data_IF_245066009157
#
_entry.id   IF_245066009157
#
_cell.length_a   1.000
_cell.length_b   1.000
_cell.length_c   1.000
_cell.angle_alpha   90.00
_cell.angle_beta   90.00
_cell.angle_gamma   90.00
#
_symmetry.space_group_name_H-M   'P 1'
#
loop_
_entity.id
_entity.type
_entity.pdbx_description
1 polymer ?
#
# COMPACT_ATOMS: atom_id res chain seq x y z
N UNK A 1 -1.51 23.45 18.39
CA UNK A 1 -0.03 22.71 17.46
C UNK A 1 -0.90 22.69 16.29
N UNK A 2 -0.11 23.30 14.91
CA UNK A 2 -0.11 22.51 13.75
C UNK A 2 0.58 21.83 13.22
N UNK A 3 0.46 20.39 12.76
CA UNK A 3 -1.01 19.84 13.14
C UNK A 3 -0.95 19.63 14.21
N UNK A 4 -2.36 19.77 14.55
CA UNK A 4 -3.16 18.98 15.57
C UNK A 4 -3.45 17.87 16.00
N UNK A 5 -4.13 17.20 15.03
CA UNK A 5 -4.03 15.54 14.74
C UNK A 5 -3.17 14.94 13.75
N UNK A 6 -2.51 13.62 13.86
CA UNK A 6 -2.18 13.10 12.78
C UNK A 6 -3.29 11.37 13.24
N UNK A 7 -3.82 11.29 11.47
CA UNK A 7 -4.60 9.85 11.33
C UNK A 7 -3.74 8.97 11.26
N UNK A 8 -2.99 7.95 11.25
CA UNK A 8 -2.17 6.79 10.47
C UNK A 8 -3.92 5.54 9.99
N UNK A 9 -3.77 5.55 8.97
CA UNK A 9 -4.32 4.47 8.19
C UNK A 9 -3.86 3.44 7.79
N UNK A 10 -4.79 2.35 8.29
CA UNK A 10 -4.06 0.66 7.88
C UNK A 10 -5.06 -0.25 7.29
N UNK A 11 -5.01 -0.89 6.23
CA UNK A 11 -5.63 -1.65 5.24
C UNK A 11 -5.30 -2.55 4.52
N UNK A 12 -5.66 -3.90 4.63
CA UNK A 12 -5.29 -4.81 4.14
C UNK A 12 -5.45 -5.07 2.25
N UNK A 13 -4.21 -5.51 2.22
CA UNK A 13 -4.39 -5.81 0.03
C UNK A 13 -4.11 -6.84 -0.19
N UNK A 14 -4.56 -6.80 -1.43
CA UNK A 14 -3.98 -7.79 -2.56
C UNK A 14 -3.02 -7.29 -4.19
N UNK A 15 -2.02 -7.62 -3.74
CA UNK A 15 -1.24 -7.34 -4.87
C UNK A 15 0.09 -8.43 -5.54
N UNK A 16 -0.25 -9.21 -6.06
CA UNK A 16 -0.05 -10.62 -6.54
C UNK A 16 1.79 -9.97 -7.34
N UNK A 17 1.58 -8.84 -8.23
CA UNK A 17 2.49 -8.25 -9.08
C UNK A 17 3.57 -7.99 -8.08
N UNK A 18 3.32 -7.27 -7.24
CA UNK A 18 4.30 -6.59 -6.57
C UNK A 18 4.95 -7.64 -5.56
N UNK A 19 4.20 -8.71 -4.83
CA UNK A 19 4.71 -9.97 -4.53
C UNK A 19 5.57 -10.78 -4.85
N UNK A 20 4.81 -11.01 -5.99
CA UNK A 20 5.78 -11.95 -7.25
C UNK A 20 7.54 -10.76 -7.76
N UNK A 21 7.07 -9.31 -7.42
CA UNK A 21 8.35 -8.63 -8.08
C UNK A 21 9.05 -9.14 -6.79
N UNK A 22 9.22 -8.59 -5.06
CA UNK A 22 10.03 -8.67 -4.27
C UNK A 22 10.05 -10.25 -4.50
N UNK A 23 9.53 -11.52 -4.55
CA UNK A 23 10.12 -12.80 -4.61
C UNK A 23 11.13 -12.77 -5.69
N UNK A 24 10.71 -12.45 -6.74
CA UNK A 24 11.83 -12.84 -7.77
C UNK A 24 12.83 -11.77 -7.72
N UNK A 25 13.26 -11.07 -7.21
CA UNK A 25 14.39 -10.30 -6.34
C UNK A 25 15.53 -11.41 -5.56
N UNK A 26 14.82 -12.02 -4.78
CA UNK A 26 15.70 -13.07 -4.11
C UNK A 26 15.91 -14.57 -5.09
N UNK A 27 15.23 -14.46 -5.93
CA UNK A 27 16.19 -15.90 -7.73
C UNK A 27 17.08 -15.58 -7.16
N UNK A 28 17.84 -14.11 -7.73
CA UNK A 28 19.08 -13.89 -7.48
C UNK A 28 20.18 -15.02 -6.71
N UNK A 29 19.89 -15.17 -5.67
CA UNK A 29 20.35 -15.58 -4.51
C UNK A 29 20.34 -17.53 -4.52
N UNK A 30 19.40 -17.95 -5.62
CA UNK A 30 18.91 -19.18 -5.90
C UNK A 30 19.90 -19.74 -7.22
N UNK A 31 21.69 -19.69 -7.22
CA UNK A 31 21.84 -19.84 -8.35
C UNK A 31 23.40 -21.04 -7.87
N UNK A 32 23.41 -21.99 -8.38
CA UNK A 32 24.18 -23.08 -7.41
C UNK A 32 26.07 -22.92 -8.44
N UNK A 33 25.76 -21.90 -9.48
CA UNK A 33 27.20 -21.58 -9.92
C UNK A 33 27.46 -20.20 -10.26
N UNK A 34 26.81 -19.33 -10.10
CA UNK A 34 27.51 -18.01 -9.86
C UNK A 34 28.73 -18.15 -10.03
N UNK A 35 29.44 -17.15 -11.48
CA UNK A 35 30.77 -17.31 -11.42
C UNK A 35 31.59 -18.65 -10.79
N UNK A 36 31.04 -19.71 -10.51
CA UNK A 36 31.37 -20.92 -9.67
C UNK A 36 31.70 -21.21 -8.54
N UNK A 37 30.76 -20.31 -8.11
CA UNK A 37 30.34 -20.06 -6.44
C UNK A 37 28.93 -20.67 -6.05
N UNK A 38 28.47 -20.95 -4.77
CA UNK A 38 27.01 -21.70 -4.85
C UNK A 38 26.33 -20.64 -4.24
N UNK A 39 25.40 -19.90 -4.25
CA UNK A 39 25.02 -18.67 -3.54
C UNK A 39 23.50 -19.56 -2.83
N UNK A 40 23.30 -20.45 -3.21
CA UNK A 40 21.86 -21.08 -2.89
C UNK A 40 21.28 -21.36 -0.96
N UNK A 41 22.78 -21.24 -0.43
CA UNK A 41 22.66 -20.71 0.84
C UNK A 41 22.50 -19.43 1.54
N UNK A 42 22.45 -18.48 0.72
CA UNK A 42 21.82 -17.25 1.31
C UNK A 42 20.28 -16.93 0.59
N UNK A 43 19.89 -18.09 -0.03
CA UNK A 43 18.71 -17.45 -0.93
C UNK A 43 17.52 -17.07 0.32
N UNK A 44 17.55 -17.47 1.38
CA UNK A 44 16.86 -17.85 3.03
C UNK A 44 16.60 -16.17 3.52
N UNK A 45 17.79 -15.69 3.66
CA UNK A 45 17.94 -14.52 3.63
C UNK A 45 17.56 -13.23 2.93
N UNK A 46 18.31 -13.78 1.54
CA UNK A 46 17.98 -12.68 0.80
C UNK A 46 16.76 -12.47 0.31
N UNK A 47 15.66 -13.46 0.42
CA UNK A 47 14.20 -13.22 0.65
C UNK A 47 13.66 -12.62 1.97
N UNK A 48 14.59 -12.57 3.03
CA UNK A 48 13.93 -12.32 4.50
C UNK A 48 13.98 -10.43 4.21
N UNK A 49 15.41 -10.63 3.97
CA UNK A 49 15.76 -9.05 3.82
C UNK A 49 15.09 -8.16 2.64
N UNK A 50 14.70 -9.05 1.51
CA UNK A 50 13.94 -8.17 0.34
C UNK A 50 12.09 -8.06 1.24
N UNK A 51 11.90 -8.87 1.74
CA UNK A 51 10.15 -9.04 2.53
C UNK A 51 10.21 -7.83 3.97
N UNK A 52 11.78 -7.50 4.31
CA UNK A 52 12.01 -6.51 5.46
C UNK A 52 11.83 -5.11 4.88
N UNK A 53 12.01 -5.08 3.61
CA UNK A 53 11.46 -3.76 2.81
C UNK A 53 10.29 -2.86 3.18
N UNK A 54 9.69 -1.73 3.51
CA UNK A 54 8.19 -1.51 3.24
C UNK A 54 8.67 -0.63 1.96
N UNK A 55 7.69 -0.72 0.57
CA UNK A 55 7.77 -0.24 -0.54
C UNK A 55 6.56 0.77 -0.33
N UNK A 56 7.76 2.08 -0.74
CA UNK A 56 7.25 3.55 -1.23
C UNK A 56 6.35 3.51 -2.93
N UNK A 57 5.21 3.79 -2.83
CA UNK A 57 4.96 3.63 -4.17
C UNK A 57 3.20 4.19 -3.54
N UNK A 58 2.27 4.55 -4.88
CA UNK A 58 1.02 4.62 -4.85
C UNK A 58 0.63 3.54 -5.76
N UNK A 59 -1.21 3.26 -5.67
CA UNK A 59 -1.44 2.38 -5.99
C UNK A 59 -3.26 2.40 -6.14
N UNK A 60 -3.81 1.33 -6.67
CA UNK A 60 -5.69 1.78 -6.57
C UNK A 60 -6.12 1.55 -5.62
N UNK A 61 -7.05 2.25 -5.04
CA UNK A 61 -7.27 1.80 -3.91
C UNK A 61 -8.45 0.54 -3.46
N UNK A 62 -8.56 0.29 -5.10
CA UNK A 62 -9.27 -0.94 -5.11
C UNK A 62 -8.75 -2.74 -4.82
N UNK A 63 -7.52 -2.07 -4.83
CA UNK A 63 -6.50 -3.67 -4.00
C UNK A 63 -6.99 -3.80 -2.73
N UNK A 64 -7.11 -2.60 -1.84
CA UNK A 64 -7.67 -2.75 -0.48
C UNK A 64 -8.96 -3.98 -0.21
N UNK A 65 -8.48 -4.72 0.55
CA UNK A 65 -9.80 -5.81 0.94
C UNK A 65 -10.75 -5.49 2.03
N UNK A 66 -10.60 -4.54 2.82
CA UNK A 66 -11.26 -3.96 3.79
C UNK A 66 -11.24 -2.38 3.44
N UNK A 67 -12.12 -1.71 4.57
CA UNK A 67 -12.17 -0.19 5.20
C UNK A 67 -10.13 -0.13 6.23
N UNK A 68 -9.79 0.86 5.83
CA UNK A 68 -9.08 0.78 6.64
C UNK A 68 -9.51 1.07 8.08
N UNK A 69 -8.56 0.66 9.04
CA UNK A 69 -8.42 1.11 10.48
C UNK A 69 -7.35 2.24 10.94
N UNK A 70 -8.45 3.24 11.61
CA UNK A 70 -8.19 4.93 11.57
C UNK A 70 -7.37 4.51 13.12
N UNK A 71 -5.79 5.26 13.24
CA UNK A 71 -5.36 5.31 14.36
C UNK A 71 -4.75 7.19 14.67
N UNK A 72 -5.07 7.27 15.74
CA UNK A 72 -5.43 9.02 15.96
C UNK A 72 -3.99 9.40 16.78
N UNK A 73 -3.22 9.88 16.23
CA UNK A 73 -2.39 11.15 17.53
C UNK A 73 -2.88 12.26 17.81
N UNK A 74 -3.14 12.73 18.61
CA UNK A 74 -3.36 13.81 19.02
C UNK A 74 -1.94 15.03 19.79
N UNK A 75 -1.57 15.63 18.65
CA UNK A 75 -0.43 15.94 19.07
C UNK A 75 -0.08 17.19 19.92
N UNK A 76 -1.66 17.54 20.60
CA UNK A 76 -1.80 18.78 21.70
C UNK A 76 -1.59 17.82 23.46
N UNK A 77 -2.24 16.46 22.98
CA UNK A 77 -2.37 16.08 24.74
C UNK A 77 -1.45 14.76 24.65
N UNK A 78 -0.95 13.72 23.60
CA UNK A 78 -0.50 12.85 23.71
C UNK A 78 1.71 13.31 24.13
N UNK A 79 1.85 12.52 24.83
CA UNK A 79 3.22 13.02 25.35
C UNK A 79 4.05 12.08 23.94
N UNK A 80 5.54 12.68 24.11
CA UNK A 80 6.34 12.20 22.95
C UNK A 80 7.13 10.51 23.40
N UNK A 81 6.97 10.36 25.11
CA UNK A 81 7.13 9.06 25.07
C UNK A 81 6.40 7.94 24.54
N UNK A 82 4.73 8.28 24.44
CA UNK A 82 4.11 7.36 23.67
C UNK A 82 3.95 7.05 22.31
N UNK A 83 5.51 7.84 21.12
CA UNK A 83 5.93 7.78 19.74
C UNK A 83 6.76 6.83 19.99
N UNK A 84 7.10 6.20 21.16
CA UNK A 84 8.58 5.46 20.89
C UNK A 84 8.11 4.09 20.55
N UNK A 85 6.76 3.72 21.58
CA UNK A 85 6.16 2.33 21.09
C UNK A 85 4.52 2.15 20.71
N UNK A 86 4.12 2.36 19.20
CA UNK A 86 2.82 2.93 18.78
C UNK A 86 2.01 1.81 18.64
N UNK A 87 1.45 0.69 19.37
CA UNK A 87 0.92 -0.56 19.33
C UNK A 87 -0.68 -0.11 19.08
N UNK A 88 -0.49 -0.83 17.68
CA UNK A 88 -2.31 -0.47 17.44
C UNK A 88 -3.19 -1.64 16.43
N UNK A 89 -4.11 -2.02 17.83
CA UNK A 89 -4.84 -3.09 17.26
C UNK A 89 -5.47 -3.34 16.02
N UNK A 90 -5.77 -4.19 15.33
CA UNK A 90 -6.25 -4.02 13.67
C UNK A 90 -7.64 -5.31 14.44
N UNK A 91 -9.20 -4.59 13.25
CA UNK A 91 -9.89 -5.80 12.96
C UNK A 91 -10.35 -5.08 11.66
N UNK A 92 -10.58 -6.11 10.52
CA UNK A 92 -11.19 -6.08 9.11
C UNK A 92 -12.47 -6.54 8.94
N UNK A 93 -13.02 -6.00 8.67
CA UNK A 93 -14.33 -6.90 7.91
C UNK A 93 -13.72 -6.98 6.50
N UNK A 94 -13.59 -8.45 5.37
CA UNK A 94 -12.95 -8.28 4.66
C UNK A 94 -14.45 -8.07 3.76
N UNK A 95 -13.94 -7.39 2.74
CA UNK A 95 -15.28 -7.20 1.56
C UNK A 95 -15.05 -7.89 0.24
N UNK A 96 -13.87 -8.30 0.28
CA UNK A 96 -14.09 -9.55 -1.35
C UNK A 96 -12.69 -10.23 -0.96
N UNK A 97 -13.06 -11.48 -1.22
CA UNK A 97 -12.30 -13.00 -1.20
C UNK A 97 -11.05 -12.61 -2.16
N UNK A 98 -9.98 -13.17 -1.27
CA UNK A 98 -8.84 -12.57 -2.12
C UNK A 98 -7.35 -13.47 -1.06
N UNK A 99 -6.17 -13.51 -1.92
CA UNK A 99 -4.55 -13.47 -1.31
C UNK A 99 -4.58 -11.84 -0.22
N UNK A 100 -4.62 -12.23 0.76
CA UNK A 100 -4.53 -10.92 1.50
C UNK A 100 -2.52 -10.82 1.55
N UNK A 101 -1.87 -9.81 0.73
CA UNK A 101 -0.39 -9.73 0.37
C UNK A 101 -0.01 -8.72 1.79
N UNK A 102 -0.29 -8.43 2.19
CA UNK A 102 -0.05 -7.11 3.34
C UNK A 102 -0.50 -6.23 3.79
N UNK A 103 -0.56 -5.39 4.27
CA UNK A 103 -0.63 -3.72 5.02
C UNK A 103 -0.17 -2.71 4.15
N UNK A 104 -1.16 -1.70 3.59
CA UNK A 104 -1.14 -0.46 3.31
C UNK A 104 -1.40 0.56 4.27
N UNK A 105 -0.42 1.44 4.01
CA UNK A 105 -0.32 2.49 5.10
C UNK A 105 -0.21 3.62 4.62
N UNK A 106 -1.29 4.61 4.90
CA UNK A 106 -1.32 6.20 4.65
C UNK A 106 -1.79 7.18 5.60
N UNK A 107 -1.36 8.59 5.46
CA UNK A 107 -1.68 9.30 6.70
C UNK A 107 -2.42 10.63 6.29
N UNK A 108 -3.25 11.14 7.32
CA UNK A 108 -3.67 12.49 7.01
C UNK A 108 -3.32 13.32 8.44
N UNK A 109 -3.36 14.59 8.13
CA UNK A 109 -3.45 15.90 9.30
C UNK A 109 -4.25 16.32 9.08
N UNK A 110 -4.96 16.64 10.01
CA UNK A 110 -6.02 18.07 10.68
C UNK A 110 -4.83 19.00 11.03
N UNK A 111 -5.26 20.34 10.97
CA UNK A 111 -5.28 21.80 11.46
C UNK A 111 -6.19 22.24 11.67
N UNK A 112 -6.19 22.11 12.73
CA UNK A 112 -7.67 22.85 13.39
C UNK A 112 -7.78 23.97 13.92
N UNK A 113 -8.13 25.11 13.06
CA UNK A 113 -7.86 26.54 13.27
C UNK A 113 -9.17 26.64 14.02
N UNK A 114 -8.99 28.30 14.19
CA UNK A 114 -9.98 28.70 15.46
C UNK A 114 -11.40 28.91 14.14
N UNK A 115 -11.70 29.19 12.80
CA UNK A 115 -12.18 29.80 12.22
C UNK A 115 -12.87 28.57 11.32
N UNK A 116 -11.77 27.50 10.61
CA UNK A 116 -11.94 26.48 10.18
C UNK A 116 -11.18 25.22 10.64
N UNK A 117 -11.59 23.93 9.87
CA UNK A 117 -10.88 22.97 9.93
C UNK A 117 -9.82 22.80 8.50
N UNK A 118 -8.70 22.31 8.54
CA UNK A 118 -8.03 22.40 6.98
C UNK A 118 -7.44 20.63 7.43
N UNK A 119 -7.88 19.98 6.07
CA UNK A 119 -7.14 18.70 6.28
C UNK A 119 -6.08 18.35 4.99
N UNK A 120 -4.71 18.00 5.47
CA UNK A 120 -3.92 17.33 4.06
C UNK A 120 -3.85 15.90 4.53
N UNK A 121 -4.38 15.36 3.13
CA UNK A 121 -4.71 13.48 3.23
C UNK A 121 -3.34 13.40 2.05
N UNK A 122 -3.11 12.48 2.32
CA UNK A 122 -2.19 11.51 1.45
C UNK A 122 -2.53 9.87 1.04
N UNK A 123 -3.48 9.89 1.22
CA UNK A 123 -4.90 8.64 0.68
C UNK A 123 -4.12 8.52 -0.32
N UNK A 124 -4.53 7.04 -0.71
CA UNK A 124 -4.53 6.68 -2.14
C UNK A 124 -5.49 6.96 -3.38
N UNK A 125 -6.56 7.58 -2.42
CA UNK A 125 -7.65 8.45 -3.04
C UNK A 125 -7.60 9.73 -3.20
N UNK A 126 -6.68 10.91 -2.88
CA UNK A 126 -6.52 12.00 -2.84
C UNK A 126 -5.23 12.20 -4.08
N UNK A 127 -5.17 13.16 -4.74
CA UNK A 127 -3.76 13.67 -5.55
C UNK A 127 -2.63 13.42 -4.57
N UNK A 128 -1.79 12.67 -5.77
CA UNK A 128 -0.31 12.03 -5.28
C UNK A 128 0.34 13.32 -4.74
N UNK A 129 1.09 12.90 -3.50
CA UNK A 129 2.13 13.46 -2.84
C UNK A 129 3.57 12.69 -2.43
N UNK A 130 4.27 13.52 -2.33
CA UNK A 130 5.82 13.18 -1.95
C UNK A 130 6.20 12.39 -1.47
N UNK A 131 5.45 11.83 -0.44
CA UNK A 131 5.00 10.76 0.65
C UNK A 131 4.42 9.76 0.21
N UNK A 132 3.49 9.69 -1.19
CA UNK A 132 3.09 8.47 -1.40
C UNK A 132 2.34 8.15 -0.25
N UNK A 133 2.07 6.43 -0.62
CA UNK A 133 2.12 5.13 0.76
C UNK A 133 2.93 4.27 1.08
N UNK A 134 2.75 4.10 1.70
CA UNK A 134 3.67 2.78 2.03
C UNK A 134 3.04 1.52 2.30
N UNK A 135 3.26 0.45 1.50
CA UNK A 135 3.04 -1.09 2.11
C UNK A 135 4.27 -2.26 2.50
N UNK A 136 3.33 -3.00 3.34
CA UNK A 136 4.59 -3.80 3.73
C UNK A 136 3.82 -5.56 3.54
N UNK A 137 4.75 -5.97 3.13
CA UNK A 137 4.20 -7.60 2.60
C UNK A 137 4.65 -8.53 3.65
N UNK A 138 3.31 -9.29 3.86
CA UNK A 138 3.82 -10.72 4.51
C UNK A 138 4.82 -11.92 3.75
N UNK A 139 5.53 -12.07 4.56
CA UNK A 139 6.57 -13.50 3.67
C UNK A 139 5.57 -14.80 3.38
N UNK A 140 4.71 -15.01 4.22
CA UNK A 140 3.34 -15.97 3.71
C UNK A 140 2.31 -15.40 3.73
N UNK A 141 1.40 -15.08 2.82
CA UNK A 141 0.48 -14.36 2.51
C UNK A 141 -0.84 -15.07 2.63
N UNK A 142 -2.01 -14.59 3.22
CA UNK A 142 -3.06 -15.21 3.82
C UNK A 142 -4.11 -14.95 2.88
N UNK A 143 -4.61 -17.00 2.32
CA UNK A 143 -6.46 -16.94 1.81
C UNK A 143 -7.25 -16.33 2.64
N UNK A 144 -7.86 -15.47 2.10
CA UNK A 144 -8.91 -15.00 2.83
C UNK A 144 -10.71 -14.68 2.25
N UNK A 145 -11.55 -15.00 3.12
CA UNK A 145 -12.84 -15.09 2.52
C UNK A 145 -13.84 -13.23 2.64
N UNK A 146 -14.48 -13.32 1.70
CA UNK A 146 -15.74 -11.97 1.85
C UNK A 146 -16.48 -12.39 2.84
N UNK A 147 -16.50 -11.04 3.97
CA UNK A 147 -17.13 -11.48 5.43
C UNK A 147 -17.00 -12.34 6.22
N UNK A 148 -15.72 -13.17 6.29
CA UNK A 148 -13.99 -12.88 7.30
C UNK A 148 -13.52 -12.04 7.87
N UNK A 149 -13.66 -12.41 9.44
CA UNK A 149 -12.63 -11.10 10.32
C UNK A 149 -11.23 -11.42 10.31
N UNK A 150 -10.57 -10.65 9.70
CA UNK A 150 -8.92 -10.60 9.48
C UNK A 150 -8.35 -9.38 10.66
N UNK A 151 -7.59 -9.87 11.99
CA UNK A 151 -7.85 -9.37 13.27
C UNK A 151 -6.43 -9.41 13.35
N UNK A 152 -5.42 -8.23 14.23
CA UNK A 152 -3.82 -8.28 14.59
C UNK A 152 -3.45 -6.90 15.32
N UNK A 153 -2.51 -6.86 15.14
CA UNK A 153 -1.47 -5.76 15.43
C UNK A 153 -0.87 -5.26 14.29
N UNK A 154 -0.36 -4.22 14.08
CA UNK A 154 0.60 -2.89 14.00
C UNK A 154 1.48 -2.62 15.16
N UNK A 155 2.60 -2.98 15.49
CA UNK A 155 3.66 -2.37 16.34
C UNK A 155 4.84 -1.29 15.86
N UNK A 156 5.02 -0.14 15.85
CA UNK A 156 6.12 0.27 15.57
C UNK A 156 6.95 1.11 17.28
N UNK A 157 8.17 0.47 16.93
CA UNK A 157 8.84 0.65 17.89
C UNK A 157 9.88 1.70 17.15
N UNK A 158 10.61 2.50 17.81
CA UNK A 158 11.43 3.73 17.75
C UNK A 158 12.84 3.49 18.17
N UNK A 159 13.44 3.29 16.91
CA UNK A 159 15.09 2.28 16.84
C UNK A 159 15.81 3.67 16.96
N UNK A 160 16.99 3.79 17.35
CA UNK A 160 18.18 4.64 17.16
C UNK A 160 18.89 5.16 15.92
N UNK A 161 17.91 4.91 14.99
CA UNK A 161 18.46 5.62 13.33
C UNK A 161 17.21 6.36 13.16
N UNK A 162 16.59 6.95 13.84
CA UNK A 162 15.57 7.83 13.37
C UNK A 162 14.35 7.48 13.14
N UNK A 163 14.06 5.97 13.17
CA UNK A 163 13.11 5.55 12.07
C UNK A 163 12.21 4.08 13.13
N UNK A 164 11.16 3.18 12.64
CA UNK A 164 10.64 2.48 13.36
C UNK A 164 11.33 1.16 12.79
N UNK A 165 10.95 -0.02 13.81
CA UNK A 165 11.09 -1.03 13.32
C UNK A 165 9.38 -1.74 13.72
N UNK A 166 8.84 -1.86 12.19
CA UNK A 166 7.00 -2.07 12.31
C UNK A 166 7.00 -3.60 12.01
N UNK A 167 6.34 -4.25 13.30
CA UNK A 167 6.28 -5.32 13.44
C UNK A 167 4.28 -5.37 13.11
N UNK A 168 4.06 -6.86 11.61
CA UNK A 168 2.69 -7.07 11.35
C UNK A 168 2.56 -8.30 11.87
N UNK A 169 1.41 -8.40 12.66
CA UNK A 169 1.11 -9.80 12.95
C UNK A 169 -0.67 -9.69 12.43
N UNK A 170 -0.82 -10.72 11.71
CA UNK A 170 -2.03 -10.78 11.15
C UNK A 170 -2.73 -12.52 11.59
N UNK A 171 -4.11 -12.58 11.65
CA UNK A 171 -4.68 -13.99 12.20
C UNK A 171 -6.33 -13.99 11.51
N UNK A 172 -6.65 -15.13 10.85
CA UNK A 172 -8.49 -14.56 10.81
C UNK A 172 -8.60 -15.25 11.84
N UNK A 173 -9.85 -14.56 12.54
CA UNK A 173 -10.63 -14.97 13.88
C UNK A 173 -11.42 -16.63 13.57
N UNK A 174 -11.48 -17.04 14.14
CA UNK A 174 -11.94 -18.56 14.67
C UNK A 174 -10.83 -19.30 13.95
N UNK A 175 -9.39 -19.61 13.37
CA UNK A 175 -8.69 -20.26 12.58
C UNK A 175 -7.35 -20.13 13.45
N UNK A 176 -6.60 -20.94 12.66
CA UNK A 176 -5.09 -21.17 12.75
C UNK A 176 -4.34 -20.49 11.97
N UNK A 177 -5.08 -20.09 10.95
CA UNK A 177 -4.03 -19.08 9.83
C UNK A 177 -3.64 -17.98 10.52
N UNK A 178 -2.54 -17.27 10.30
CA UNK A 178 -1.79 -16.32 10.72
C UNK A 178 -0.48 -15.95 9.77
N UNK A 179 -0.15 -14.35 9.89
CA UNK A 179 1.12 -14.50 9.01
C UNK A 179 1.94 -13.43 9.69
N UNK A 180 2.93 -13.13 9.85
CA UNK A 180 3.63 -11.87 10.47
C UNK A 180 4.76 -11.24 10.08
N UNK A 181 5.11 -10.10 10.00
CA UNK A 181 6.72 -9.77 9.66
C UNK A 181 7.15 -8.53 10.58
N UNK A 182 8.24 -8.08 10.14
CA UNK A 182 8.98 -7.28 10.84
C UNK A 182 9.97 -6.45 10.02
N UNK A 183 9.40 -5.13 9.66
CA UNK A 183 10.16 -4.32 8.83
C UNK A 183 10.82 -3.58 8.99
N UNK A 184 11.89 -2.83 8.45
CA UNK A 184 12.59 -1.86 8.93
C UNK A 184 12.76 -0.57 7.88
N UNK A 185 11.61 0.51 8.32
CA UNK A 185 11.30 1.27 8.11
C UNK A 185 12.83 2.25 7.49
N UNK A 186 13.77 1.93 7.88
CA UNK A 186 14.90 2.61 7.62
C UNK A 186 15.81 1.93 6.32
N UNK A 187 15.06 1.36 5.71
CA UNK A 187 15.52 0.47 4.53
C UNK A 187 14.42 0.45 3.56
N UNK A 188 13.28 1.60 3.25
CA UNK A 188 12.75 1.46 2.28
C UNK A 188 12.66 0.89 0.72
N UNK A 189 12.40 0.49 0.11
CA UNK A 189 12.30 -0.11 -1.68
C UNK A 189 11.49 0.99 -2.32
N UNK A 190 11.71 2.12 -2.63
CA UNK A 190 11.18 3.02 -3.56
C UNK A 190 11.36 2.81 -4.82
N UNK A 191 9.47 2.68 -5.37
CA UNK A 191 9.22 1.49 -6.63
C UNK A 191 8.15 2.65 -7.08
N UNK A 192 9.35 3.43 -8.68
CA UNK A 192 8.67 4.84 -9.10
C UNK A 192 8.36 3.64 -10.48
N UNK A 193 6.79 3.92 -10.57
CA UNK A 193 6.24 3.62 -12.20
C UNK A 193 6.22 4.72 -12.77
N UNK A 194 7.09 5.66 -12.84
CA UNK A 194 6.48 7.10 -13.62
C UNK A 194 5.69 7.72 -13.85
N UNK A 195 4.49 7.80 -12.75
CA UNK A 195 3.23 8.56 -12.53
C UNK A 195 3.54 9.74 -12.61
N UNK A 196 2.96 10.94 -13.10
CA UNK A 196 3.47 12.34 -12.74
C UNK A 196 3.14 12.67 -11.87
N UNK A 197 4.11 13.74 -11.23
CA UNK A 197 3.66 14.58 -9.94
C UNK A 197 2.42 15.54 -10.21
N UNK A 198 1.50 15.06 -9.92
CA UNK A 198 0.12 16.19 -9.46
C UNK A 198 0.19 17.17 -8.91
N UNK A 199 -0.65 18.67 -9.31
CA UNK A 199 -0.30 19.40 -8.30
C UNK A 199 -0.39 19.70 -7.12
N UNK A 200 0.09 19.72 -5.72
CA UNK A 200 -0.30 20.06 -4.40
C UNK A 200 -1.68 20.18 -4.31
N UNK A 201 -2.54 18.77 -3.03
CA UNK A 201 -3.67 18.91 -3.11
C UNK A 201 -4.32 19.98 -2.56
N UNK A 202 -5.29 20.26 -3.13
CA UNK A 202 -6.35 21.37 -2.28
C UNK A 202 -7.15 20.72 -1.05
N UNK A 203 -7.55 22.03 -0.59
CA UNK A 203 -7.62 22.08 0.94
C UNK A 203 -9.38 21.46 0.94
N UNK A 204 -8.73 20.32 2.16
CA UNK A 204 -10.33 20.15 2.20
C UNK A 204 -10.62 20.34 3.63
N UNK A 205 -11.95 20.32 4.00
CA UNK A 205 -12.74 20.92 5.59
C UNK A 205 -13.07 20.16 5.95
N UNK A 206 -13.07 18.24 5.52
CA UNK A 206 -12.99 17.11 6.52
C UNK A 206 -12.00 16.17 6.09
N UNK A 207 -11.74 14.68 6.62
CA UNK A 207 -10.60 14.01 6.00
C UNK A 207 -11.25 13.23 4.40
N UNK A 208 -9.84 13.42 3.54
CA UNK A 208 -10.13 12.87 2.30
C UNK A 208 -10.65 11.64 3.06
N UNK A 209 -9.78 10.54 3.59
CA UNK A 209 -9.90 9.11 3.89
C UNK A 209 -11.55 8.94 4.57
N UNK A 210 -11.76 9.43 5.49
CA UNK A 210 -13.06 9.25 5.95
C UNK A 210 -14.20 9.49 5.38
N UNK A 211 -14.19 10.65 4.78
CA UNK A 211 -15.29 10.66 3.49
C UNK A 211 -15.51 9.71 2.24
N UNK A 212 -14.20 9.43 2.03
CA UNK A 212 -14.42 8.00 1.25
C UNK A 212 -14.73 6.91 1.60
N UNK A 213 -14.41 6.28 2.56
CA UNK A 213 -14.99 5.23 3.39
C UNK A 213 -16.64 5.28 4.01
N UNK A 214 -17.28 6.61 4.43
CA UNK A 214 -18.30 7.02 4.68
C UNK A 214 -19.08 6.56 3.41
N UNK A 215 -18.84 6.82 2.36
CA UNK A 215 -19.61 6.94 1.36
C UNK A 215 -19.93 5.67 0.71
N UNK A 216 -19.03 4.43 0.58
CA UNK A 216 -19.54 3.45 0.67
C UNK A 216 -20.24 2.59 1.38
N UNK A 217 -20.41 3.46 2.67
CA UNK A 217 -21.75 2.63 3.36
C UNK A 217 -22.74 2.88 3.48
N UNK A 218 -23.09 3.82 2.61
CA UNK A 218 -24.48 4.37 1.81
C UNK A 218 -24.80 3.00 0.53
N UNK A 219 -25.95 2.97 0.24
CA UNK A 219 -26.14 1.77 -0.54
C UNK A 219 -26.11 2.50 -2.13
N UNK A 220 -26.43 3.66 -2.06
CA UNK A 220 -26.29 4.30 -3.57
C UNK A 220 -24.52 4.86 -4.16
N UNK A 221 -23.66 4.72 -2.79
CA UNK A 221 -22.46 5.07 -3.05
C UNK A 221 -21.79 4.17 -3.86
N UNK A 222 -22.17 2.85 -2.89
CA UNK A 222 -21.45 1.59 -3.71
C UNK A 222 -21.64 1.23 -4.86
N UNK A 223 -22.83 1.98 -5.65
CA UNK A 223 -23.33 1.57 -7.08
C UNK A 223 -22.60 3.09 -8.27
N UNK A 224 -22.35 3.98 -7.59
CA UNK A 224 -21.32 5.21 -7.86
C UNK A 224 -19.57 5.14 -8.14
N UNK A 225 -18.80 3.55 -7.14
CA UNK A 225 -17.74 4.08 -7.15
C UNK A 225 -17.26 2.72 -8.22
N UNK A 226 -18.30 1.88 -8.66
CA UNK A 226 -18.27 0.40 -9.80
C UNK A 226 -18.54 1.43 -11.06
N UNK A 227 -19.14 3.06 -11.27
CA UNK A 227 -19.57 3.75 -12.28
C UNK A 227 -18.61 4.32 -12.99
N UNK A 228 -17.17 5.38 -12.16
CA UNK A 228 -16.32 5.81 -12.45
C UNK A 228 -15.36 4.86 -13.08
N UNK A 229 -15.19 3.36 -12.47
CA UNK A 229 -14.43 2.02 -13.82
C UNK A 229 -14.44 2.28 -15.30
N UNK A 230 -15.32 3.08 -15.72
CA UNK A 230 -15.27 3.08 -17.69
C UNK A 230 -14.65 4.18 -18.09
N UNK A 231 -13.22 4.83 -17.54
CA UNK A 231 -13.01 6.26 -17.27
C UNK A 231 -11.79 5.99 -17.77
N UNK A 232 -10.79 4.93 -17.94
CA UNK A 232 -9.19 4.97 -17.69
C UNK A 232 -8.42 3.88 -19.34
N UNK A 233 -7.96 4.17 -20.48
CA UNK A 233 -7.71 3.60 -21.03
C UNK A 233 -6.43 2.69 -20.74
N UNK A 234 -6.12 1.27 -20.90
CA UNK A 234 -5.05 0.44 -20.96
C UNK A 234 -3.71 1.24 -21.93
N UNK A 235 -3.37 2.05 -21.28
CA UNK A 235 -1.95 2.33 -22.08
C UNK A 235 -0.76 1.49 -21.54
N UNK A 236 -1.07 0.12 -22.20
CA UNK A 236 0.33 -1.03 -21.89
C UNK A 236 0.62 -2.13 -23.23
N UNK A 237 0.27 -2.05 -23.94
CA UNK A 237 0.83 -2.77 -25.74
C UNK A 237 0.77 -1.73 -26.52
N UNK A 238 1.96 -1.55 -26.89
CA UNK A 238 2.77 -1.07 -28.08
C UNK A 238 2.42 -2.09 -29.15
N UNK A 239 1.42 -1.10 -29.52
CA UNK A 239 1.02 -2.67 -31.08
C UNK A 239 2.13 -1.53 -32.65
N UNK A 240 3.00 -2.25 -32.41
CA UNK A 240 4.01 -2.61 -33.18
C UNK A 240 3.05 -2.86 -34.91
N UNK A 241 3.14 -1.59 -35.00
CA UNK A 241 2.60 -1.45 -37.31
C UNK A 241 3.41 -1.62 -37.85
N UNK A 242 3.90 -2.83 -38.35
CA UNK A 242 4.83 -3.16 -39.77
C UNK A 242 4.35 -2.26 -40.42
N UNK A 243 4.45 -1.17 -41.45
CA UNK A 243 4.86 -0.94 -42.46
C UNK A 243 5.27 -1.63 -43.59
N UNK A 244 4.16 -2.54 -44.04
CA UNK A 244 4.64 -2.96 -45.54
C UNK A 244 4.21 -2.53 -46.59
N UNK A 245 5.30 -1.59 -47.18
CA UNK A 245 5.53 -0.58 -48.04
C UNK A 245 5.12 -1.89 -49.82
N UNK A 246 3.97 -1.98 -50.21
CA UNK A 246 3.42 -2.22 -51.53
C UNK A 246 3.48 -1.57 -52.60
N UNK A 247 4.88 -1.37 -52.88
CA UNK A 247 5.38 -1.10 -54.48
C UNK A 247 4.22 -1.66 -55.45
N UNK A 248 3.47 -0.56 -56.04
CA UNK A 248 2.47 -0.29 -56.94
C UNK A 248 3.30 -0.47 -58.13
N UNK A 249 2.93 -1.89 -58.74
CA UNK A 249 3.73 -2.37 -60.31
C UNK A 249 2.68 -1.55 -61.24
N UNK A 250 2.74 -0.56 -61.83
CA UNK A 250 1.20 -0.28 -63.01
C UNK A 250 1.57 -1.12 -64.12
N UNK A 251 0.67 -1.49 -64.34
CA UNK A 251 0.57 -2.40 -66.09
C UNK A 251 -0.64 -2.18 -66.29
N UNK A 252 -0.76 -1.15 -67.94
CA UNK A 252 -1.32 -1.44 -69.09
C UNK A 252 -0.61 -1.06 -70.00
N UNK A 253 -0.71 -1.43 -71.16
CA UNK A 253 -0.02 -1.95 -72.96
C UNK A 253 1.35 -2.18 -73.16
#
# INVERSE_FOLDING_TARGET
MFPTHGDLHIAPFSDESLYSEQYNKANFWYQSAFHGVDLTTLHKEGMKEYFRQPIVDTFDIRICMAKSVRHVCDFIRDNENDLHNIDIPLQFHILQTGICHGLAFWFDVEFCGSNQQVWLSTSPTAPLTHWYQVRCLLPMPIFIKQGQILTGRVLLEANRRQSYDVTIDLHIEGTLISSSNTLDLKNPYFRYTGAPVQAPPGTSTQSPSEQYWSQLDNPQGARNASNSSNGMTMNGLSETSMEISHTLMNTHN
#
